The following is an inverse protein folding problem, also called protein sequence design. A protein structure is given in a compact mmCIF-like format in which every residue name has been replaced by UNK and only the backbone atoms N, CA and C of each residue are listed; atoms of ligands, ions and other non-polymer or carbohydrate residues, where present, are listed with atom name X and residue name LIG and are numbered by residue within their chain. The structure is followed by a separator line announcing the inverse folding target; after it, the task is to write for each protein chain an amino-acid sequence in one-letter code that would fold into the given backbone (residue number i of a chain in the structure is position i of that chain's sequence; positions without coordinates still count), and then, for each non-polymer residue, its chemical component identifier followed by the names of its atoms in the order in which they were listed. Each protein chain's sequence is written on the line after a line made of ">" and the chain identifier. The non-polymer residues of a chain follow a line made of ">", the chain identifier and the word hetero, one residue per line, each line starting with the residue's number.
data_IF_121215100556
#
_entry.id   IF_121215100556
#
_cell.length_a   1.000
_cell.length_b   1.000
_cell.length_c   1.000
_cell.angle_alpha   90.00
_cell.angle_beta   90.00
_cell.angle_gamma   90.00
#
_symmetry.space_group_name_H-M   'P 1'
#
loop_
_entity.id
_entity.type
_entity.pdbx_description
1 polymer ?
#
# COMPACT_ATOMS: atom_id res chain seq x y z
N UNK A 1 7.49 1.53 8.80
CA UNK A 1 7.41 0.36 9.38
C UNK A 1 8.42 -0.36 8.10
N UNK A 2 9.08 -0.82 8.66
CA UNK A 2 10.61 -1.81 7.88
C UNK A 2 9.44 -3.53 8.20
N UNK A 3 9.19 -4.33 7.58
CA UNK A 3 8.58 -5.42 7.75
C UNK A 3 8.57 -6.65 6.61
N UNK A 4 8.57 -8.08 6.64
CA UNK A 4 8.70 -9.02 5.60
C UNK A 4 10.27 -10.03 6.15
N UNK A 5 10.32 -10.89 5.46
CA UNK A 5 11.43 -11.60 5.45
C UNK A 5 12.73 -10.78 5.01
N UNK A 6 12.85 -10.35 4.43
CA UNK A 6 14.24 -9.81 4.14
C UNK A 6 14.31 -8.52 4.74
N UNK A 7 13.33 -8.01 5.44
CA UNK A 7 13.60 -6.83 6.20
C UNK A 7 14.37 -7.37 7.47
N UNK A 8 14.68 -9.06 7.90
CA UNK A 8 15.89 -9.45 8.65
C UNK A 8 16.83 -8.99 8.60
N UNK A 9 17.54 -8.53 7.39
CA UNK A 9 18.89 -8.41 6.69
C UNK A 9 19.59 -6.76 7.50
N UNK A 10 20.58 -6.62 8.04
CA UNK A 10 21.26 -5.65 8.91
C UNK A 10 21.81 -4.76 7.99
N UNK A 11 21.63 -5.30 6.39
CA UNK A 11 22.40 -4.50 5.34
C UNK A 11 21.40 -3.42 4.97
N UNK A 12 20.12 -3.86 4.75
CA UNK A 12 18.85 -3.57 4.45
C UNK A 12 18.35 -2.40 5.40
N UNK A 13 18.25 -2.48 7.00
CA UNK A 13 17.80 -1.59 7.75
C UNK A 13 18.84 -0.50 8.26
N UNK A 14 20.18 -1.03 8.15
CA UNK A 14 21.45 0.13 7.99
C UNK A 14 20.77 0.84 6.78
N UNK A 15 21.13 0.75 5.69
CA UNK A 15 20.49 1.81 4.29
C UNK A 15 19.35 2.20 4.06
N UNK A 16 18.24 1.97 4.63
CA UNK A 16 16.70 2.25 5.15
C UNK A 16 17.00 3.57 6.20
N UNK A 17 17.59 3.08 7.43
CA UNK A 17 17.59 3.90 8.27
C UNK A 17 18.64 5.55 7.79
N UNK A 18 19.96 5.26 6.86
CA UNK A 18 20.64 5.96 6.44
C UNK A 18 19.39 6.92 5.36
N UNK A 19 19.01 6.35 5.14
CA UNK A 19 17.96 7.09 3.93
C UNK A 19 16.99 7.62 4.35
N UNK A 20 16.11 7.60 5.31
CA UNK A 20 15.01 8.12 5.58
C UNK A 20 14.66 8.49 7.12
N UNK A 21 15.69 8.26 8.21
CA UNK A 21 15.57 8.85 10.04
C UNK A 21 16.20 10.47 9.84
N UNK A 22 16.61 10.88 9.01
CA UNK A 22 15.78 12.55 9.16
C UNK A 22 14.80 13.18 8.76
N UNK A 23 13.79 12.21 8.06
CA UNK A 23 12.42 12.63 7.84
C UNK A 23 11.24 11.94 8.23
N UNK A 24 11.72 10.27 8.99
CA UNK A 24 10.97 9.59 9.45
C UNK A 24 11.32 8.72 10.16
N UNK A 25 10.76 8.29 11.58
CA UNK A 25 10.69 7.23 12.29
C UNK A 25 10.66 6.00 11.66
N UNK A 26 11.80 5.19 11.64
CA UNK A 26 11.92 3.90 11.15
C UNK A 26 11.36 2.77 12.26
N UNK A 27 10.95 1.99 12.33
CA UNK A 27 10.14 1.27 13.37
C UNK A 27 10.36 0.16 12.50
N UNK A 28 11.05 -0.88 13.15
CA UNK A 28 11.11 -2.32 12.90
C UNK A 28 10.75 -3.12 14.16
N UNK A 29 9.80 -4.16 13.75
CA UNK A 29 8.99 -4.63 14.85
C UNK A 29 10.17 -5.90 15.31
N UNK A 30 9.47 -6.46 16.55
CA UNK A 30 10.08 -7.79 16.79
C UNK A 30 9.59 -8.54 16.34
N UNK A 31 10.27 -10.12 15.56
CA UNK A 31 9.82 -10.91 14.71
C UNK A 31 9.51 -10.26 13.28
N UNK A 32 10.14 -9.52 12.43
CA UNK A 32 10.04 -8.64 11.34
C UNK A 32 9.24 -9.78 10.10
N UNK A 33 9.60 -10.63 10.09
CA UNK A 33 9.53 -11.92 9.06
C UNK A 33 7.92 -12.43 9.88
N UNK A 34 7.37 -12.62 11.10
CA UNK A 34 6.19 -12.70 11.32
C UNK A 34 5.10 -11.28 11.48
N UNK A 35 5.10 -10.67 11.27
CA UNK A 35 4.83 -9.02 11.61
C UNK A 35 3.36 -9.10 10.73
N UNK A 36 3.78 -9.86 9.54
CA UNK A 36 2.38 -9.66 8.36
C UNK A 36 1.52 -10.58 8.58
N UNK A 37 2.08 -11.90 9.60
CA UNK A 37 1.05 -13.29 9.40
C UNK A 37 0.22 -12.69 11.09
N UNK A 38 1.42 -12.01 12.53
CA UNK A 38 0.45 -11.48 13.29
C UNK A 38 -0.50 -10.13 12.85
N UNK A 39 -0.28 -9.88 12.19
CA UNK A 39 -1.21 -8.48 11.42
C UNK A 39 -2.42 -9.16 10.64
N UNK A 40 -2.26 -9.84 10.25
CA UNK A 40 -3.54 -11.04 9.63
C UNK A 40 -4.31 -11.77 10.48
N UNK A 41 -3.56 -12.67 11.11
CA UNK A 41 -4.53 -13.08 12.77
C UNK A 41 -5.43 -12.45 13.35
N UNK A 42 -4.48 -10.78 13.81
CA UNK A 42 -5.67 -9.90 14.63
C UNK A 42 -6.85 -9.82 13.42
N UNK A 43 -6.72 -9.30 12.22
CA UNK A 43 -7.46 -8.80 10.82
C UNK A 43 -8.67 -10.55 11.57
N UNK A 44 -8.19 -11.37 11.17
CA UNK A 44 -9.12 -12.81 11.20
C UNK A 44 -9.98 -12.38 12.64
N UNK A 45 -9.40 -12.34 13.64
CA UNK A 45 -10.52 -11.97 15.03
C UNK A 45 -10.97 -10.62 14.89
N UNK A 46 -10.56 -9.95 14.53
CA UNK A 46 -11.50 -8.99 14.74
C UNK A 46 -11.05 -7.96 13.21
N UNK A 47 -12.15 -8.25 12.43
CA UNK A 47 -12.38 -7.28 11.07
C UNK A 47 -12.59 -5.96 10.83
N UNK A 48 -12.74 -5.28 12.81
CA UNK A 48 -13.30 -3.94 12.23
C UNK A 48 -11.93 -3.03 12.54
N UNK A 49 -11.20 -3.85 12.68
CA UNK A 49 -9.50 -3.03 12.94
C UNK A 49 -8.62 -2.71 11.40
N UNK A 50 -9.78 -3.51 10.50
CA UNK A 50 -8.84 -2.60 8.84
C UNK A 50 -10.35 -1.62 8.75
N UNK A 51 -10.69 -0.09 8.42
CA UNK A 51 -11.67 0.70 8.10
C UNK A 51 -11.75 0.56 7.08
N UNK A 52 -10.27 0.66 6.46
CA UNK A 52 -10.58 1.69 4.59
C UNK A 52 -9.71 0.36 4.15
N UNK A 53 -9.94 -0.30 2.89
CA UNK A 53 -9.21 -0.82 1.68
C UNK A 53 -9.03 -0.01 0.26
N UNK A 54 -8.04 0.63 -0.19
CA UNK A 54 -8.20 1.37 -1.13
C UNK A 54 -7.47 0.30 -2.03
N UNK A 55 -7.90 0.70 -3.44
CA UNK A 55 -7.19 0.18 -4.68
C UNK A 55 -5.97 0.96 -5.07
N UNK A 56 -4.77 -0.02 -5.17
CA UNK A 56 -3.67 0.30 -5.34
C UNK A 56 -3.10 1.03 -6.90
N UNK A 57 -4.43 0.59 -7.86
CA UNK A 57 -4.38 1.17 -8.96
C UNK A 57 -5.46 1.88 -9.17
N UNK A 58 -5.43 3.01 -10.22
CA UNK A 58 -6.56 3.79 -10.87
C UNK A 58 -7.38 2.56 -11.73
N UNK A 59 -9.15 2.98 -11.89
CA UNK A 59 -9.58 2.31 -12.47
C UNK A 59 -10.40 3.37 -13.98
N UNK A 60 -9.72 2.99 -14.77
CA UNK A 60 -10.19 3.38 -15.92
C UNK A 60 -10.95 2.62 -17.02
N UNK A 61 -12.56 3.57 -17.49
CA UNK A 61 -13.63 3.55 -18.70
C UNK A 61 -13.14 3.73 -19.63
N UNK A 62 -13.03 3.05 -20.82
CA UNK A 62 -12.56 3.94 -21.72
C UNK A 62 -14.65 3.83 -22.73
N UNK A 63 -14.58 4.93 -22.94
CA UNK A 63 -16.33 5.77 -23.21
C UNK A 63 -16.08 5.80 -24.91
N UNK A 64 -15.99 5.07 -25.64
CA UNK A 64 -16.30 5.69 -27.08
C UNK A 64 -17.81 5.83 -27.41
N UNK A 65 -18.50 7.15 -27.08
CA UNK A 65 -19.92 7.37 -27.79
C UNK A 65 -19.75 7.94 -29.16
N UNK A 66 -20.91 6.91 -29.74
CA UNK A 66 -20.88 7.26 -31.21
C UNK A 66 -21.42 8.81 -30.94
N UNK A 67 -20.49 9.78 -32.03
CA UNK A 67 -21.03 10.99 -32.51
C UNK A 67 -22.73 11.02 -32.65
N UNK A 68 -23.56 11.34 -31.90
CA UNK A 68 -24.54 12.35 -32.67
C UNK A 68 -24.80 13.27 -32.77
N UNK A 69 -25.33 13.21 -34.19
CA UNK A 69 -25.39 14.81 -35.04
C UNK A 69 -26.15 16.05 -34.00
N UNK A 70 -27.27 15.78 -33.62
CA UNK A 70 -27.97 16.29 -33.05
C UNK A 70 -28.00 17.07 -31.35
N UNK A 71 -26.94 16.27 -30.84
CA UNK A 71 -26.90 15.89 -29.85
C UNK A 71 -25.54 16.64 -28.81
N UNK A 72 -24.01 15.99 -29.78
CA UNK A 72 -22.96 16.83 -29.59
C UNK A 72 -22.46 17.36 -30.33
N UNK A 73 -22.24 18.93 -29.66
CA UNK A 73 -21.62 19.96 -30.84
C UNK A 73 -20.14 20.07 -31.40
N UNK A 74 -20.39 19.96 -32.52
CA UNK A 74 -19.28 20.14 -33.66
C UNK A 74 -18.50 21.40 -32.79
N UNK A 75 -17.29 21.57 -31.93
CA UNK A 75 -16.09 22.11 -31.84
C UNK A 75 -15.41 22.36 -32.87
#
# INVERSE_FOLDING_TARGET
>A
FLVGGFAESPILQHEVRRAFSSILKVIIPQDVSLSILKGAVLFGLDPTIVNVRRSRLTYGVSVLNRFVPDYHLNE
#
